data_IF_528380694334
#
_entry.id   IF_528380694334
#
_cell.length_a   1.000
_cell.length_b   1.000
_cell.length_c   1.000
_cell.angle_alpha   90.00
_cell.angle_beta   90.00
_cell.angle_gamma   90.00
#
_symmetry.space_group_name_H-M   'P 1'
#
loop_
_entity.id
_entity.type
_entity.pdbx_description
1 polymer ?
#
# COMPACT_ATOMS: atom_id res chain seq x y z
N UNK A 1 -39.36 35.55 13.55
CA UNK A 1 -38.86 34.47 13.97
C UNK A 1 -38.69 33.23 12.89
N UNK A 2 -39.62 32.83 12.41
CA UNK A 2 -39.34 31.59 11.90
C UNK A 2 -38.19 31.36 10.36
N UNK A 3 -38.10 32.39 9.83
CA UNK A 3 -36.37 32.54 9.08
C UNK A 3 -35.69 32.30 9.68
N UNK A 4 -35.19 32.67 11.02
CA UNK A 4 -34.12 32.65 11.86
C UNK A 4 -34.06 31.00 12.20
N UNK A 5 -34.90 29.77 12.60
CA UNK A 5 -34.46 29.23 12.25
C UNK A 5 -34.33 27.86 11.27
N UNK A 6 -35.15 28.55 10.33
CA UNK A 6 -34.40 27.90 9.01
C UNK A 6 -32.71 28.06 8.86
N UNK A 7 -32.52 29.61 8.62
CA UNK A 7 -30.85 29.60 8.51
C UNK A 7 -30.16 28.85 9.12
N UNK A 8 -30.53 28.91 10.49
CA UNK A 8 -29.83 28.45 11.36
C UNK A 8 -29.89 26.90 11.23
N UNK A 9 -30.92 26.08 11.06
CA UNK A 9 -30.68 24.41 9.81
C UNK A 9 -30.08 24.29 9.20
N UNK A 10 -30.04 25.34 8.18
CA UNK A 10 -29.55 25.40 6.87
C UNK A 10 -27.76 24.98 7.20
N UNK A 11 -27.13 26.09 8.20
CA UNK A 11 -25.88 26.58 8.52
C UNK A 11 -24.95 25.13 9.36
N UNK A 12 -26.22 24.51 10.13
CA UNK A 12 -25.82 23.54 11.11
C UNK A 12 -25.65 22.57 9.70
N UNK A 13 -26.51 21.92 8.98
CA UNK A 13 -26.08 21.11 7.83
C UNK A 13 -25.26 20.81 7.20
N UNK A 14 -24.57 21.86 7.06
CA UNK A 14 -23.85 22.50 5.63
C UNK A 14 -22.81 22.31 6.82
N UNK A 15 -22.17 22.51 8.19
CA UNK A 15 -21.44 22.26 8.95
C UNK A 15 -21.41 20.78 9.22
N UNK A 16 -22.23 19.75 9.58
CA UNK A 16 -22.26 18.97 9.11
C UNK A 16 -21.88 18.26 8.16
N UNK A 17 -22.30 18.24 6.74
CA UNK A 17 -21.39 17.75 5.86
C UNK A 17 -19.91 18.13 5.62
N UNK A 18 -19.22 19.30 5.90
CA UNK A 18 -18.19 19.53 5.54
C UNK A 18 -17.64 18.69 7.15
N UNK A 19 -18.02 18.20 8.34
CA UNK A 19 -17.06 17.65 8.88
C UNK A 19 -16.77 16.02 8.48
N UNK A 20 -18.05 15.83 7.66
CA UNK A 20 -18.07 14.60 7.13
C UNK A 20 -16.88 14.14 5.84
N UNK A 21 -16.71 15.01 5.66
CA UNK A 21 -15.36 15.23 4.24
C UNK A 21 -13.78 15.15 4.96
N UNK A 22 -13.88 15.23 5.91
CA UNK A 22 -12.47 15.43 6.83
C UNK A 22 -11.61 13.83 7.58
N UNK A 23 -13.44 13.23 7.40
CA UNK A 23 -13.16 12.17 8.08
C UNK A 23 -12.58 11.17 7.28
N UNK A 24 -11.97 10.66 6.18
CA UNK A 24 -11.37 9.83 5.15
C UNK A 24 -10.11 9.61 5.82
N UNK A 25 -9.63 8.94 6.75
CA UNK A 25 -8.58 7.99 7.13
C UNK A 25 -8.55 6.59 5.71
N UNK A 26 -8.10 7.50 4.83
CA UNK A 26 -7.77 6.81 3.41
C UNK A 26 -6.80 5.91 3.95
N UNK A 27 -6.52 4.61 3.81
CA UNK A 27 -5.52 3.78 3.87
C UNK A 27 -4.84 3.58 2.01
N UNK A 28 -3.39 4.24 2.12
CA UNK A 28 -2.61 4.31 1.62
C UNK A 28 -2.27 3.19 0.38
N UNK A 29 -1.85 2.19 1.23
CA UNK A 29 -1.84 0.88 0.64
C UNK A 29 -2.62 0.70 -0.51
N UNK A 30 -4.04 0.29 0.23
CA UNK A 30 -5.52 0.31 -0.67
C UNK A 30 -4.91 1.46 -1.91
N UNK A 31 -5.18 2.87 -1.34
CA UNK A 31 -4.93 3.67 -2.91
C UNK A 31 -4.24 3.65 -4.03
N UNK A 32 -3.10 3.17 -3.39
CA UNK A 32 -1.79 2.08 -4.36
C UNK A 32 -2.33 1.07 -5.16
N UNK A 33 -2.80 -0.01 -4.65
CA UNK A 33 -3.26 -1.12 -5.65
C UNK A 33 -4.70 -0.92 -6.30
N UNK A 34 -5.36 0.26 -6.11
CA UNK A 34 -6.53 0.19 -6.39
C UNK A 34 -6.34 1.48 -7.53
N UNK A 35 -5.29 1.84 -7.46
CA UNK A 35 -4.69 2.75 -8.67
C UNK A 35 -3.66 1.61 -10.13
N UNK A 36 -3.94 0.63 -9.78
CA UNK A 36 -3.04 -0.68 -10.70
C UNK A 36 -3.93 -0.76 -11.84
N UNK A 37 -3.63 -1.54 -12.78
CA UNK A 37 -4.37 -1.43 -14.22
C UNK A 37 -4.56 -2.87 -14.15
N UNK A 38 -4.16 -3.52 -13.03
CA UNK A 38 -4.68 -5.23 -12.87
C UNK A 38 -4.43 -5.60 -11.90
N UNK A 39 -5.20 -6.49 -11.17
CA UNK A 39 -5.06 -6.66 -9.28
C UNK A 39 -3.98 -7.54 -9.24
N UNK A 40 -2.65 -8.49 -10.00
CA UNK A 40 -1.72 -8.87 -9.99
C UNK A 40 -0.73 -7.81 -9.95
N UNK A 41 -0.79 -7.00 -10.40
CA UNK A 41 0.46 -5.83 -9.91
C UNK A 41 0.85 -5.43 -8.85
N UNK A 42 0.12 -5.79 -7.63
CA UNK A 42 0.47 -5.38 -5.96
C UNK A 42 1.63 -6.31 -5.60
N UNK A 43 1.90 -7.26 -7.02
CA UNK A 43 3.32 -8.44 -6.57
C UNK A 43 4.29 -7.17 -7.12
N UNK A 44 5.86 -7.78 -6.93
CA UNK A 44 7.23 -7.10 -7.66
C UNK A 44 7.80 -7.36 -9.04
N UNK A 45 8.03 -7.13 -10.09
CA UNK A 45 8.89 -7.56 -10.69
C UNK A 45 10.27 -7.14 -10.82
N UNK A 46 11.41 -7.29 -11.88
CA UNK A 46 12.61 -7.18 -11.62
C UNK A 46 13.18 -5.91 -11.62
N UNK A 47 12.53 -5.06 -12.55
CA UNK A 47 12.50 -4.25 -12.62
C UNK A 47 12.03 -3.00 -11.47
N UNK A 48 11.07 -3.15 -10.86
CA UNK A 48 10.37 -2.47 -9.43
C UNK A 48 12.21 -2.94 -8.25
N UNK A 49 12.05 -3.84 -8.69
CA UNK A 49 12.93 -5.03 -7.49
C UNK A 49 14.64 -3.74 -7.59
N UNK A 50 15.11 -3.90 -8.88
CA UNK A 50 16.09 -3.19 -9.24
C UNK A 50 15.93 -1.30 -8.47
N UNK A 51 14.83 -1.16 -8.47
CA UNK A 51 14.44 0.71 -7.80
C UNK A 51 14.68 0.85 -6.88
N UNK A 52 14.19 -0.50 -5.51
CA UNK A 52 14.85 -0.01 -4.01
C UNK A 52 16.05 -0.30 -3.50
N UNK A 53 16.22 0.42 -2.54
CA UNK A 53 17.10 0.70 -2.18
C UNK A 53 17.49 0.51 -0.71
N UNK A 54 18.91 0.61 -0.34
CA UNK A 54 19.13 0.41 0.99
C UNK A 54 18.51 2.14 1.29
N UNK A 55 17.81 2.05 3.00
CA UNK A 55 17.10 3.18 3.49
C UNK A 55 15.84 3.84 3.30
N UNK A 56 15.65 2.97 1.78
CA UNK A 56 14.48 3.27 2.01
C UNK A 56 13.48 2.84 2.54
N UNK A 57 11.72 3.35 3.16
CA UNK A 57 10.95 2.71 4.02
C UNK A 57 9.94 2.19 3.14
N UNK A 58 9.62 1.49 4.37
CA UNK A 58 8.50 0.44 3.73
C UNK A 58 7.55 0.84 2.66
N UNK A 59 7.13 1.96 2.61
CA UNK A 59 6.08 2.35 2.59
C UNK A 59 6.39 3.22 0.54
N UNK A 60 8.14 3.70 0.55
CA UNK A 60 8.51 3.87 -0.93
C UNK A 60 8.93 2.63 -1.16
N UNK A 61 9.10 1.34 -0.95
CA UNK A 61 9.10 0.20 -1.63
C UNK A 61 7.53 -0.21 -2.08
N UNK A 62 6.42 0.15 -0.86
CA UNK A 62 5.36 -0.40 -1.51
C UNK A 62 4.54 0.30 -2.71
N UNK A 63 5.15 1.72 -2.86
CA UNK A 63 4.75 2.52 -3.81
C UNK A 63 6.09 2.02 -5.25
N UNK A 64 6.89 1.46 -5.34
CA UNK A 64 7.57 0.64 -6.06
C UNK A 64 6.79 -0.30 -6.50
N UNK A 65 6.88 -0.93 -5.61
CA UNK A 65 5.79 -2.38 -5.82
C UNK A 65 4.43 -2.33 -6.03
N UNK A 66 3.91 -1.77 -6.20
CA UNK A 66 2.17 -1.45 -6.77
C UNK A 66 1.54 -2.56 -5.10
N UNK A 67 2.32 -2.37 -4.37
CA UNK A 67 1.04 -2.69 -3.16
C UNK A 67 2.03 -3.77 -2.03
N UNK A 68 1.27 -3.91 -0.87
CA UNK A 68 2.12 -4.34 -0.24
C UNK A 68 2.49 -5.84 -0.36
N UNK A 69 3.39 -6.08 0.70
CA UNK A 69 4.32 -7.46 0.24
C UNK A 69 3.45 -8.28 1.49
N UNK A 70 4.23 -9.21 1.16
CA UNK A 70 3.17 -10.44 2.15
C UNK A 70 4.37 -10.61 3.67
N UNK A 71 3.67 -10.69 5.11
CA UNK A 71 4.35 -10.67 5.67
C UNK A 71 5.12 -11.53 5.89
N UNK A 72 6.30 -12.34 6.26
CA UNK A 72 7.13 -13.56 6.32
C UNK A 72 7.10 -13.48 7.93
N UNK A 73 7.76 -12.60 8.16
CA UNK A 73 8.19 -12.37 9.74
C UNK A 73 7.96 -11.44 10.15
N UNK A 74 8.57 -10.31 11.51
CA UNK A 74 8.27 -9.20 11.95
C UNK A 74 9.57 -8.34 10.73
N UNK A 75 9.23 -6.93 10.42
CA UNK A 75 10.18 -6.26 9.50
C UNK A 75 10.84 -7.39 7.76
N UNK A 76 10.39 -8.46 7.70
CA UNK A 76 10.28 -9.04 6.75
C UNK A 76 9.26 -9.72 5.67
N UNK A 77 9.53 -8.88 4.59
CA UNK A 77 7.97 -8.87 3.49
C UNK A 77 8.56 -9.66 2.29
N UNK A 78 7.28 -10.47 1.60
CA UNK A 78 7.57 -10.65 0.28
C UNK A 78 6.65 -10.58 -0.32
N UNK A 79 7.49 -10.53 -1.62
CA UNK A 79 6.62 -10.20 -3.35
C UNK A 79 6.87 -11.57 -3.70
N UNK A 80 5.70 -11.91 -4.76
CA UNK A 80 6.17 -12.64 -5.82
C UNK A 80 6.37 -12.30 -7.14
N UNK A 81 6.97 -12.88 -7.57
CA UNK A 81 7.54 -12.04 -9.37
C UNK A 81 6.02 -11.93 -10.20
N UNK A 82 5.40 -10.71 -10.66
CA UNK A 82 4.19 -10.44 -11.01
C UNK A 82 3.93 -11.31 -12.59
N UNK A 83 5.22 -11.98 -13.25
CA UNK A 83 4.83 -12.57 -14.34
C UNK A 83 5.05 -13.93 -14.27
N UNK A 84 6.10 -14.15 -13.38
CA UNK A 84 6.51 -16.33 -13.55
C UNK A 84 6.02 -16.55 -12.28
N UNK A 85 5.77 -15.80 -11.54
CA UNK A 85 5.40 -16.85 -9.83
C UNK A 85 6.33 -17.45 -9.63
N UNK A 86 7.61 -18.00 -10.27
CA UNK A 86 8.74 -18.72 -9.84
C UNK A 86 9.80 -18.09 -8.98
N UNK A 87 9.83 -17.24 -9.06
CA UNK A 87 10.63 -15.96 -7.75
C UNK A 87 9.86 -15.06 -7.41
N UNK A 88 10.23 -14.72 -6.28
CA UNK A 88 9.77 -13.82 -4.71
C UNK A 88 11.04 -12.95 -4.02
N UNK A 89 10.77 -11.81 -4.09
CA UNK A 89 11.55 -10.62 -3.92
C UNK A 89 11.65 -10.53 -2.36
N UNK A 90 12.54 -11.40 -1.54
CA UNK A 90 12.39 -10.95 0.10
C UNK A 90 13.00 -9.74 0.37
N UNK A 91 12.66 -9.06 1.38
CA UNK A 91 12.90 -7.49 1.40
C UNK A 91 12.93 -7.27 3.21
N UNK A 92 13.85 -7.23 4.05
CA UNK A 92 13.85 -6.94 5.56
C UNK A 92 14.50 -5.06 5.68
N UNK A 93 13.47 -4.81 6.66
CA UNK A 93 13.71 -3.62 7.42
C UNK A 93 14.10 -3.54 8.71
N UNK A 94 14.96 -2.45 9.01
CA UNK A 94 15.16 -2.05 10.92
C UNK A 94 14.90 -0.88 10.66
N UNK A 95 13.82 -0.39 11.84
CA UNK A 95 13.89 0.87 12.43
C UNK A 95 12.75 1.68 10.55
N UNK A 96 12.10 0.89 10.39
CA UNK A 96 11.46 1.63 9.08
C UNK A 96 12.58 2.03 8.04
N UNK A 97 13.25 1.13 8.26
CA UNK A 97 14.73 1.43 6.96
C UNK A 97 14.90 0.21 6.01
N UNK A 98 14.95 0.22 4.77
CA UNK A 98 15.29 -1.25 4.35
C UNK A 98 16.71 -1.29 4.85
N UNK A 99 17.31 -2.38 4.94
CA UNK A 99 18.71 -3.24 5.39
C UNK A 99 19.34 -4.22 4.44
N UNK A 100 18.28 -5.29 3.72
CA UNK A 100 18.05 -5.97 2.87
C UNK A 100 17.19 -6.53 2.11
N UNK A 101 17.63 -6.86 1.24
CA UNK A 101 16.61 -7.57 0.00
C UNK A 101 17.52 -8.93 -0.63
N UNK A 102 17.20 -9.74 -1.17
CA UNK A 102 17.17 -11.15 -1.64
C UNK A 102 16.29 -11.66 -2.89
N UNK A 103 16.28 -12.24 -3.44
CA UNK A 103 16.05 -13.23 -4.47
C UNK A 103 15.66 -14.46 -3.82
N UNK A 104 14.22 -14.93 -4.22
CA UNK A 104 14.45 -16.63 -3.56
C UNK A 104 13.59 -17.20 -4.78
N UNK A 105 13.90 -18.57 -5.21
CA UNK A 105 12.47 -19.16 -6.15
C UNK A 105 11.73 -20.02 -5.21
N UNK A 106 10.97 -19.87 -5.99
CA UNK A 106 9.21 -20.98 -5.11
C UNK A 106 9.42 -21.81 -5.99
N UNK A 107 9.92 -23.35 -5.67
CA UNK A 107 9.98 -24.02 -5.65
C UNK A 107 8.60 -24.49 -5.65
N UNK A 108 7.73 -24.81 -6.45
CA UNK A 108 6.26 -25.58 -6.88
C UNK A 108 6.69 -27.02 -5.91
N UNK A 109 5.76 -27.07 -4.56
CA UNK A 109 5.49 -28.19 -4.21
C UNK A 109 4.57 -28.89 -5.18
N UNK A 110 5.24 -30.09 -5.85
CA UNK A 110 4.64 -31.24 -6.29
C UNK A 110 3.86 -31.55 -4.93
N UNK A 111 2.19 -31.62 -5.06
CA UNK A 111 1.72 -32.52 -4.24
C UNK A 111 1.79 -33.93 -4.38
#
# INVERSE_FOLDING_TARGET
>A
MRNYYYIKRLNISLLICAAVILVGCGDSILDIEESNAYHWQKNMNEAEFEKIKEGMTYMEVVKIAGGAGETLKKDQYRWNDEILMTKAYNVQFKDDKLVKKEISEIKGKKK
#
